data_IF_370246144279
#
_entry.id   IF_370246144279
#
_cell.length_a   1.000
_cell.length_b   1.000
_cell.length_c   1.000
_cell.angle_alpha   90.00
_cell.angle_beta   90.00
_cell.angle_gamma   90.00
#
_symmetry.space_group_name_H-M   'P 1'
#
loop_
_entity.id
_entity.type
_entity.pdbx_description
1 polymer ?
#
# COMPACT_ATOMS: atom_id res chain seq x y z
N UNK A 1 -48.40 -37.07 3.81
CA UNK A 1 -48.99 -36.71 4.58
C UNK A 1 -49.02 -35.46 5.07
N UNK A 2 -50.40 -34.27 4.53
CA UNK A 2 -50.28 -33.07 4.25
C UNK A 2 -50.34 -32.52 6.31
N UNK A 3 -49.90 -31.30 6.06
CA UNK A 3 -50.60 -30.37 6.79
C UNK A 3 -50.63 -28.87 6.40
N UNK A 4 -52.11 -28.47 6.54
CA UNK A 4 -52.81 -27.24 5.97
C UNK A 4 -53.02 -26.55 7.03
N UNK A 5 -53.05 -25.49 7.39
CA UNK A 5 -54.09 -24.38 7.98
C UNK A 5 -53.28 -23.40 8.47
N UNK A 6 -52.66 -21.84 8.03
CA UNK A 6 -53.63 -20.81 8.07
C UNK A 6 -53.33 -19.84 9.71
N UNK A 7 -52.22 -19.16 9.52
CA UNK A 7 -52.82 -17.74 9.39
C UNK A 7 -53.27 -17.13 10.59
N UNK A 8 -52.82 -16.30 11.68
CA UNK A 8 -52.86 -14.82 11.46
C UNK A 8 -52.59 -13.78 12.68
N UNK A 9 -52.14 -12.78 12.36
CA UNK A 9 -51.83 -11.50 13.58
C UNK A 9 -50.86 -11.53 14.55
N UNK A 10 -50.15 -9.93 15.42
CA UNK A 10 -50.69 -8.62 14.72
C UNK A 10 -49.31 -8.17 14.77
N UNK A 11 -48.75 -7.37 13.93
CA UNK A 11 -47.97 -5.87 14.25
C UNK A 11 -48.15 -5.45 15.45
N UNK A 12 -46.77 -5.70 15.74
CA UNK A 12 -46.23 -4.69 16.78
C UNK A 12 -45.08 -3.26 16.51
N UNK A 13 -45.89 -2.57 16.87
CA UNK A 13 -45.00 -1.00 16.45
C UNK A 13 -43.86 -0.75 16.68
N UNK A 14 -42.91 -0.35 16.17
CA UNK A 14 -41.82 0.46 16.53
C UNK A 14 -41.62 1.47 17.77
N UNK A 15 -40.90 1.78 18.58
CA UNK A 15 -40.03 3.54 17.76
C UNK A 15 -38.69 2.96 18.81
N UNK A 16 -37.41 3.21 18.21
CA UNK A 16 -37.50 5.39 18.74
C UNK A 16 -36.37 5.67 17.76
N UNK A 17 -36.13 6.14 16.64
CA UNK A 17 -35.14 6.78 15.81
C UNK A 17 -34.56 8.03 16.59
N UNK A 18 -33.89 7.08 17.16
CA UNK A 18 -32.80 8.43 18.44
C UNK A 18 -32.42 9.41 17.57
N UNK A 19 -33.27 10.62 17.26
CA UNK A 19 -32.82 11.72 17.01
C UNK A 19 -31.98 12.42 18.64
N UNK A 20 -30.65 12.93 17.72
CA UNK A 20 -29.90 13.60 18.35
C UNK A 20 -30.22 15.23 18.43
N UNK A 21 -30.63 15.85 19.37
CA UNK A 21 -30.91 17.18 19.49
C UNK A 21 -29.85 18.00 20.19
N UNK A 22 -29.04 18.46 19.05
CA UNK A 22 -28.03 19.85 18.96
C UNK A 22 -28.38 21.06 19.58
N UNK A 23 -28.41 21.27 20.63
CA UNK A 23 -28.56 22.25 21.37
C UNK A 23 -27.55 23.30 21.35
N UNK A 24 -26.86 24.19 20.39
CA UNK A 24 -26.38 25.30 20.12
C UNK A 24 -27.05 26.33 20.04
N UNK A 25 -26.68 26.84 21.26
CA UNK A 25 -27.19 28.13 21.71
C UNK A 25 -26.89 29.22 20.68
N UNK A 26 -28.23 30.15 20.53
CA UNK A 26 -28.15 31.16 19.68
C UNK A 26 -27.77 32.69 20.44
N UNK A 27 -26.38 32.61 19.65
CA UNK A 27 -26.39 34.10 19.45
C UNK A 27 -26.30 35.04 18.42
N UNK A 28 -26.89 35.81 18.43
CA UNK A 28 -26.91 36.65 17.09
C UNK A 28 -25.95 37.14 16.67
N UNK A 29 -25.18 37.15 15.59
CA UNK A 29 -24.24 38.32 14.66
C UNK A 29 -24.14 37.97 13.39
N UNK A 30 -25.36 38.38 12.71
CA UNK A 30 -25.33 38.56 11.07
C UNK A 30 -24.60 37.78 10.28
N UNK A 31 -25.40 36.96 8.96
CA UNK A 31 -25.57 36.76 7.70
C UNK A 31 -24.09 37.08 6.89
N UNK A 32 -23.51 36.05 6.36
CA UNK A 32 -23.17 35.87 4.71
C UNK A 32 -23.43 34.44 4.34
N UNK A 33 -23.83 34.58 3.09
CA UNK A 33 -24.24 32.96 2.96
C UNK A 33 -22.96 32.01 1.80
N UNK A 34 -23.00 30.97 1.83
CA UNK A 34 -22.15 30.70 1.05
C UNK A 34 -22.17 29.03 1.13
N UNK A 35 -22.66 27.99 0.30
CA UNK A 35 -21.91 26.65 -0.52
C UNK A 35 -20.87 25.73 0.13
N UNK A 36 -21.47 24.63 -0.32
CA UNK A 36 -21.16 23.31 0.55
C UNK A 36 -19.47 23.11 0.62
N UNK A 37 -19.10 22.92 1.58
CA UNK A 37 -17.79 22.54 1.03
C UNK A 37 -17.15 21.97 2.15
N UNK A 38 -17.38 21.53 2.93
CA UNK A 38 -16.81 20.80 4.07
C UNK A 38 -16.12 19.47 3.66
N UNK A 39 -16.05 18.74 2.48
CA UNK A 39 -15.21 17.85 1.82
C UNK A 39 -13.82 18.07 1.52
N UNK A 40 -13.92 19.60 0.32
CA UNK A 40 -13.16 19.50 -0.34
C UNK A 40 -11.94 20.17 0.51
N UNK A 41 -11.94 20.73 1.64
CA UNK A 41 -11.27 21.53 2.52
C UNK A 41 -10.46 20.51 3.29
N UNK A 42 -11.26 19.10 3.66
CA UNK A 42 -10.25 18.51 4.53
C UNK A 42 -9.41 17.67 3.44
N UNK A 43 -9.91 17.30 2.53
CA UNK A 43 -8.81 16.77 1.43
C UNK A 43 -7.74 17.38 0.65
N UNK A 44 -8.06 18.65 1.14
CA UNK A 44 -6.83 19.94 1.03
C UNK A 44 -5.80 19.70 1.80
N UNK A 45 -6.35 20.18 2.87
CA UNK A 45 -5.29 19.86 4.35
C UNK A 45 -4.91 18.59 4.53
N UNK A 46 -5.14 17.43 4.80
CA UNK A 46 -4.55 16.19 4.24
C UNK A 46 -3.39 15.48 3.15
N UNK A 47 -4.01 16.22 1.88
CA UNK A 47 -2.81 16.12 0.54
C UNK A 47 -1.60 17.05 1.34
N UNK A 48 -1.75 17.72 1.58
CA UNK A 48 -0.70 19.30 2.41
C UNK A 48 0.10 18.24 3.11
N UNK A 49 -0.64 17.82 4.45
CA UNK A 49 0.20 17.16 5.20
C UNK A 49 0.81 15.79 5.41
N UNK A 50 0.45 15.11 4.04
CA UNK A 50 1.29 14.00 3.59
C UNK A 50 2.29 14.24 2.14
N UNK A 51 2.41 15.26 1.74
CA UNK A 51 3.55 16.32 1.25
C UNK A 51 4.17 16.62 2.08
N UNK A 52 4.12 17.45 3.15
CA UNK A 52 5.12 17.76 4.24
C UNK A 52 6.27 16.28 4.79
N UNK A 53 4.87 15.23 5.35
CA UNK A 53 5.64 13.95 5.82
C UNK A 53 6.49 13.21 4.60
N UNK A 54 5.90 13.01 3.70
CA UNK A 54 6.58 12.72 2.57
C UNK A 54 8.06 12.90 2.00
N UNK A 55 8.10 14.86 2.33
CA UNK A 55 9.47 15.40 1.70
C UNK A 55 10.12 15.63 2.93
N UNK A 56 9.58 15.01 4.69
CA UNK A 56 10.62 14.98 5.59
C UNK A 56 11.40 13.55 5.62
N UNK A 57 10.81 12.42 4.95
CA UNK A 57 11.41 11.25 5.14
C UNK A 57 12.30 11.29 4.00
N UNK A 58 12.32 12.02 2.80
CA UNK A 58 12.89 12.02 1.79
C UNK A 58 14.24 12.15 2.00
N UNK A 59 14.43 13.37 2.79
CA UNK A 59 15.37 14.03 3.67
C UNK A 59 16.58 13.08 4.11
N UNK A 60 15.44 11.90 5.07
CA UNK A 60 16.04 10.64 6.13
C UNK A 60 16.79 10.36 5.30
N UNK A 61 18.25 10.13 5.20
CA UNK A 61 19.04 9.50 4.52
C UNK A 61 18.92 8.15 5.39
N UNK A 62 18.01 7.11 4.66
CA UNK A 62 18.18 5.61 5.23
C UNK A 62 19.30 4.73 5.00
N UNK A 63 20.38 4.21 6.01
CA UNK A 63 21.60 3.41 5.82
C UNK A 63 21.09 1.97 5.28
N UNK A 64 20.55 1.75 4.46
CA UNK A 64 20.14 0.11 4.32
C UNK A 64 21.63 0.27 3.61
N UNK A 65 22.95 -0.93 4.53
CA UNK A 65 23.75 -1.87 4.24
C UNK A 65 23.22 -3.00 2.91
N UNK A 66 23.44 -2.62 1.54
CA UNK A 66 22.67 -3.66 0.90
C UNK A 66 24.83 -3.86 0.98
N UNK A 67 24.80 -5.52 0.69
CA UNK A 67 26.26 -5.84 0.61
C UNK A 67 25.88 -5.38 -1.29
N UNK A 68 26.71 -4.24 -1.70
CA UNK A 68 27.11 -4.09 -3.15
C UNK A 68 28.12 -5.28 -3.36
N UNK A 69 27.98 -6.59 -4.27
CA UNK A 69 29.42 -7.39 -4.73
C UNK A 69 30.03 -6.08 -5.57
N UNK A 70 30.69 -5.49 -5.61
CA UNK A 70 31.18 -4.44 -6.70
C UNK A 70 31.96 -4.85 -7.82
N UNK A 71 31.00 -5.31 -8.94
CA UNK A 71 32.20 -6.16 -9.89
C UNK A 71 33.00 -4.48 -10.54
N UNK A 72 34.01 -4.94 -9.95
CA UNK A 72 35.19 -3.71 -10.49
C UNK A 72 35.52 -4.43 -12.23
N UNK A 73 35.39 -3.13 -13.05
CA UNK A 73 35.33 -3.16 -14.49
C UNK A 73 37.12 -3.00 -14.39
N UNK A 74 37.93 -4.44 -14.65
CA UNK A 74 39.26 -4.49 -15.30
C UNK A 74 38.77 -4.73 -16.91
N UNK A 75 39.84 -4.02 -17.45
CA UNK A 75 39.76 -4.48 -18.70
C UNK A 75 40.89 -5.07 -19.02
N UNK A 76 40.83 -6.17 -20.16
CA UNK A 76 41.80 -7.34 -20.00
C UNK A 76 41.72 -8.79 -20.18
N UNK A 77 41.64 -9.44 -20.81
CA UNK A 77 41.59 -10.62 -22.13
C UNK A 77 41.28 -11.74 -21.31
N UNK A 78 40.75 -12.78 -22.53
CA UNK A 78 41.29 -14.32 -22.86
C UNK A 78 40.09 -15.18 -22.39
N UNK A 79 39.32 -15.87 -22.99
CA UNK A 79 38.06 -16.58 -22.54
C UNK A 79 38.42 -17.63 -21.71
N UNK A 80 37.62 -17.70 -20.46
CA UNK A 80 37.61 -18.74 -19.69
C UNK A 80 35.52 -19.28 -19.60
N UNK A 81 35.40 -20.06 -20.25
CA UNK A 81 33.79 -20.23 -20.26
C UNK A 81 33.86 -21.10 -18.76
N UNK A 82 33.29 -20.37 -18.13
CA UNK A 82 33.08 -20.60 -16.51
C UNK A 82 31.92 -20.74 -16.37
N UNK A 83 30.91 -21.52 -16.68
CA UNK A 83 29.38 -22.05 -16.19
C UNK A 83 29.42 -21.45 -14.73
N UNK A 84 28.62 -20.31 -14.73
CA UNK A 84 28.20 -19.68 -13.79
C UNK A 84 27.82 -20.82 -12.87
N UNK A 85 28.14 -20.46 -11.37
CA UNK A 85 27.25 -21.71 -10.46
C UNK A 85 26.02 -20.95 -10.44
N UNK A 86 24.88 -22.06 -10.51
CA UNK A 86 23.82 -21.73 -10.46
C UNK A 86 23.47 -21.21 -9.06
N UNK A 87 23.69 -20.00 -9.26
CA UNK A 87 22.94 -19.04 -7.44
C UNK A 87 21.88 -19.55 -6.80
N UNK A 88 22.00 -20.26 -5.89
CA UNK A 88 20.52 -19.71 -5.13
C UNK A 88 20.06 -18.68 -5.31
N UNK A 89 18.25 -18.65 -5.22
CA UNK A 89 17.81 -17.53 -5.38
C UNK A 89 17.94 -16.78 -4.19
N UNK A 90 17.44 -15.51 -3.88
CA UNK A 90 18.09 -14.96 -2.46
C UNK A 90 17.23 -15.09 -1.59
N UNK A 91 17.46 -15.36 -0.23
CA UNK A 91 16.39 -15.41 0.53
C UNK A 91 15.85 -13.80 1.26
N UNK A 92 14.59 -14.01 1.31
CA UNK A 92 13.51 -12.81 1.83
C UNK A 92 14.04 -11.79 2.99
N UNK A 93 14.58 -11.00 2.42
CA UNK A 93 15.38 -10.19 3.83
C UNK A 93 15.11 -8.79 3.21
N UNK A 94 14.55 -7.88 4.35
CA UNK A 94 15.17 -6.38 3.87
C UNK A 94 15.94 -5.81 2.94
N UNK A 95 17.38 -6.33 3.23
CA UNK A 95 18.21 -5.50 2.23
C UNK A 95 18.41 -6.09 1.05
N UNK A 96 17.39 -7.58 1.01
CA UNK A 96 17.19 -8.47 -0.67
C UNK A 96 16.37 -7.70 -1.00
N UNK A 97 15.22 -7.72 -0.22
CA UNK A 97 13.68 -6.85 -1.00
C UNK A 97 14.38 -5.38 -1.57
N UNK A 98 14.95 -4.79 -1.03
CA UNK A 98 15.34 -3.89 -1.15
C UNK A 98 16.06 -3.53 -2.59
N UNK A 99 17.45 -4.59 -2.42
CA UNK A 99 18.19 -4.97 -3.78
C UNK A 99 17.62 -5.29 -4.89
N UNK A 100 16.53 -6.00 -4.83
CA UNK A 100 15.48 -6.72 -6.04
C UNK A 100 14.39 -5.71 -6.53
N UNK A 101 14.08 -4.49 -5.50
CA UNK A 101 13.14 -3.43 -5.77
C UNK A 101 14.29 -2.51 -6.63
N UNK A 102 15.42 -2.33 -6.14
CA UNK A 102 16.21 -1.33 -7.24
C UNK A 102 16.45 -2.41 -8.86
N UNK A 103 16.77 -3.01 -8.40
CA UNK A 103 17.53 -4.15 -9.61
C UNK A 103 16.59 -3.87 -10.63
N UNK A 104 14.94 -4.23 -10.43
CA UNK A 104 13.79 -3.85 -11.49
C UNK A 104 13.47 -2.67 -11.53
N UNK A 105 14.01 -1.68 -11.29
CA UNK A 105 14.45 -0.42 -11.69
C UNK A 105 12.85 0.42 -11.08
N UNK A 106 12.10 -0.19 -10.00
CA UNK A 106 10.99 0.47 -9.44
C UNK A 106 11.58 2.02 -8.90
N UNK A 107 10.36 2.81 -9.28
CA UNK A 107 10.51 3.85 -8.66
C UNK A 107 10.26 3.98 -7.10
N UNK A 108 10.11 5.25 -6.38
CA UNK A 108 10.02 5.39 -5.16
C UNK A 108 10.64 3.86 -4.06
N UNK A 109 11.36 3.64 -3.89
CA UNK A 109 12.53 2.22 -3.80
C UNK A 109 11.73 2.19 -2.49
N UNK A 110 12.41 2.92 -1.19
CA UNK A 110 11.95 3.00 0.04
C UNK A 110 10.86 2.73 0.42
N UNK A 111 9.42 3.71 -0.40
CA UNK A 111 8.32 3.53 -0.54
C UNK A 111 7.85 2.14 -0.57
N UNK A 112 8.16 1.40 -1.97
CA UNK A 112 7.81 0.48 -1.99
C UNK A 112 8.14 -0.78 -1.17
N UNK A 113 9.47 -0.81 -0.46
CA UNK A 113 9.84 -1.70 0.80
C UNK A 113 9.31 -1.49 1.29
N UNK A 114 8.72 -0.35 2.42
CA UNK A 114 7.58 0.31 2.95
C UNK A 114 6.46 -0.59 2.70
N UNK A 115 5.83 -0.72 1.84
CA UNK A 115 4.60 -1.20 1.43
C UNK A 115 4.95 -2.76 1.91
N UNK A 116 5.62 -3.41 1.29
CA UNK A 116 5.86 -4.70 1.10
C UNK A 116 5.90 -5.09 2.67
N UNK A 117 6.66 -4.58 3.30
CA UNK A 117 6.98 -4.65 4.74
C UNK A 117 5.12 -4.45 5.91
N UNK A 118 4.79 -3.75 5.14
CA UNK A 118 3.50 -3.32 5.71
C UNK A 118 2.21 -4.50 5.24
N UNK A 119 2.00 -4.64 3.86
CA UNK A 119 1.37 -5.70 3.33
C UNK A 119 1.33 -7.02 4.02
N UNK A 120 2.84 -7.25 4.15
CA UNK A 120 3.39 -8.80 4.84
C UNK A 120 3.32 -8.87 6.34
N UNK A 121 2.94 -8.14 7.06
CA UNK A 121 3.07 -7.57 8.95
C UNK A 121 4.70 -8.59 8.59
N UNK A 122 5.51 -7.54 8.10
CA UNK A 122 6.94 -7.85 8.16
C UNK A 122 7.23 -9.38 8.10
N UNK A 123 6.85 -9.86 6.89
CA UNK A 123 7.37 -10.62 5.98
C UNK A 123 6.69 -12.16 6.82
N UNK A 124 5.87 -11.92 8.20
CA UNK A 124 5.26 -13.11 8.82
C UNK A 124 3.67 -13.58 8.15
N UNK A 125 3.30 -12.92 6.82
CA UNK A 125 1.84 -13.11 6.42
C UNK A 125 1.88 -14.42 5.65
N UNK A 126 0.77 -15.33 6.25
CA UNK A 126 0.69 -16.65 4.82
C UNK A 126 0.68 -16.04 3.40
N UNK A 127 -0.31 -15.25 3.25
CA UNK A 127 0.01 -14.17 1.90
C UNK A 127 1.49 -14.22 1.16
N UNK A 128 2.24 -13.57 2.10
CA UNK A 128 3.93 -13.58 2.01
C UNK A 128 4.33 -14.75 1.67
N UNK A 129 3.84 -15.68 2.95
CA UNK A 129 4.95 -17.08 2.92
C UNK A 129 4.57 -18.09 2.00
N UNK A 130 3.02 -18.28 1.72
CA UNK A 130 3.25 -19.91 1.25
C UNK A 130 2.61 -19.30 0.03
N UNK A 131 2.42 -17.64 -0.80
CA UNK A 131 1.92 -17.86 -2.24
C UNK A 131 3.20 -16.87 -2.64
N UNK A 132 4.37 -16.30 -1.67
CA UNK A 132 5.33 -15.39 -2.04
C UNK A 132 4.79 -14.18 -2.66
N UNK A 133 3.78 -13.61 -2.21
CA UNK A 133 3.43 -12.43 -2.54
C UNK A 133 3.33 -11.44 -1.29
N UNK A 134 4.10 -10.38 -2.12
CA UNK A 134 4.73 -10.05 -0.99
C UNK A 134 4.03 -7.98 -0.90
N UNK A 135 2.53 -7.85 -1.96
CA UNK A 135 2.02 -6.70 -2.47
C UNK A 135 0.32 -6.58 -2.09
N UNK A 136 0.42 -7.90 -1.61
CA UNK A 136 -1.14 -8.48 -1.72
C UNK A 136 -1.73 -8.80 -3.03
N UNK A 137 -1.16 -8.59 -4.05
CA UNK A 137 -1.56 -8.43 -5.51
C UNK A 137 -2.83 -9.55 -5.73
N UNK A 138 -4.21 -8.96 -6.14
CA UNK A 138 -4.79 -9.97 -5.96
C UNK A 138 -5.57 -9.98 -7.75
N UNK A 139 -6.17 -10.77 -8.63
CA UNK A 139 -6.42 -10.67 -9.52
C UNK A 139 -7.71 -10.03 -9.68
N UNK A 140 -8.24 -8.76 -10.17
CA UNK A 140 -9.70 -8.43 -10.23
C UNK A 140 -10.58 -8.89 -11.04
N UNK A 141 -10.40 -9.79 -11.20
CA UNK A 141 -11.71 -10.62 -12.35
C UNK A 141 -12.31 -11.64 -11.33
N UNK A 142 -11.28 -12.22 -10.66
CA UNK A 142 -11.90 -13.63 -9.14
C UNK A 142 -11.37 -12.83 -7.87
N UNK A 143 -10.92 -11.86 -7.65
CA UNK A 143 -10.67 -11.32 -6.17
C UNK A 143 -9.29 -12.57 -5.47
N UNK A 144 -8.99 -13.45 -5.88
CA UNK A 144 -7.96 -14.30 -5.38
C UNK A 144 -6.34 -13.22 -5.68
N UNK A 145 -5.61 -13.85 -4.85
CA UNK A 145 -4.07 -13.56 -4.52
C UNK A 145 -3.22 -14.54 -5.77
N UNK A 146 -2.59 -13.06 -5.92
CA UNK A 146 -1.78 -14.15 -7.05
C UNK A 146 -0.59 -15.04 -6.45
N UNK A 147 -0.56 -15.95 -6.64
CA UNK A 147 0.48 -17.32 -5.80
C UNK A 147 2.08 -17.03 -7.06
N UNK A 148 3.56 -17.27 -6.58
CA UNK A 148 4.36 -17.05 -7.27
C UNK A 148 5.31 -18.09 -6.87
N UNK A 149 6.42 -18.01 -8.02
CA UNK A 149 7.10 -19.56 -7.40
C UNK A 149 8.10 -19.02 -6.50
N UNK A 150 8.28 -17.69 -6.62
CA UNK A 150 9.60 -17.03 -5.59
C UNK A 150 8.99 -15.44 -5.37
N UNK A 151 9.48 -14.69 -4.37
CA UNK A 151 9.02 -13.75 -3.79
C UNK A 151 9.39 -12.48 -4.95
N UNK A 152 10.80 -12.50 -5.65
CA UNK A 152 11.05 -11.70 -6.35
C UNK A 152 10.30 -11.79 -7.21
N UNK A 153 9.39 -12.71 -8.18
CA UNK A 153 8.46 -12.67 -9.08
C UNK A 153 7.48 -12.17 -8.93
N UNK A 154 6.65 -11.70 -7.05
CA UNK A 154 6.00 -10.87 -6.55
C UNK A 154 6.45 -8.68 -6.89
N UNK A 155 7.79 -8.87 -6.57
CA UNK A 155 8.66 -7.54 -7.12
C UNK A 155 7.85 -7.01 -8.45
N UNK A 156 8.30 -8.24 -9.79
CA UNK A 156 8.49 -7.79 -10.79
C UNK A 156 6.65 -7.80 -11.87
N UNK A 157 5.95 -8.37 -10.45
CA UNK A 157 4.69 -8.46 -10.94
C UNK A 157 4.12 -7.13 -10.03
N UNK A 158 4.83 -6.33 -9.09
CA UNK A 158 4.42 -5.54 -8.58
C UNK A 158 4.35 -4.26 -9.81
N UNK A 159 5.55 -4.32 -10.20
CA UNK A 159 5.98 -3.28 -11.48
C UNK A 159 4.72 -3.18 -12.71
N UNK A 160 4.94 -4.85 -13.30
CA UNK A 160 3.62 -4.75 -14.23
C UNK A 160 2.67 -4.17 -14.06
N UNK A 161 2.29 -4.74 -12.73
CA UNK A 161 0.83 -4.76 -12.57
C UNK A 161 -0.15 -3.48 -11.69
N UNK A 162 1.38 -2.47 -10.94
CA UNK A 162 1.15 -1.54 -10.53
C UNK A 162 1.35 -0.22 -10.67
N UNK A 163 2.88 -0.54 -10.63
CA UNK A 163 3.75 0.52 -10.99
C UNK A 163 3.18 1.20 -12.19
N UNK A 164 3.47 0.84 -13.61
CA UNK A 164 3.25 0.68 -14.49
C UNK A 164 2.06 2.15 -15.20
N UNK A 165 1.29 2.40 -14.37
CA UNK A 165 0.29 3.38 -13.87
C UNK A 165 1.00 4.45 -13.53
N UNK A 166 2.00 4.63 -12.68
CA UNK A 166 2.81 6.02 -12.35
C UNK A 166 3.40 6.56 -13.37
N UNK A 167 2.88 7.86 -13.43
CA UNK A 167 3.21 9.13 -14.15
C UNK A 167 4.49 9.77 -13.87
N UNK A 168 4.42 10.34 -12.38
CA UNK A 168 5.13 11.07 -11.72
C UNK A 168 4.24 11.85 -10.95
N UNK A 169 4.97 12.59 -9.82
CA UNK A 169 4.19 13.17 -9.19
C UNK A 169 4.64 12.97 -7.39
N UNK A 170 3.48 13.09 -6.75
CA UNK A 170 3.73 12.93 -5.44
C UNK A 170 3.22 10.90 -5.31
N UNK A 171 4.37 10.04 -4.71
CA UNK A 171 3.94 8.84 -4.78
C UNK A 171 2.61 8.14 -3.91
N UNK A 172 2.69 8.84 -2.59
CA UNK A 172 1.79 8.71 -1.61
C UNK A 172 0.75 8.91 -2.15
N UNK A 173 0.06 10.17 -2.84
CA UNK A 173 -1.09 10.94 -3.27
C UNK A 173 -1.38 9.92 -4.38
N UNK A 174 -0.74 9.15 -5.63
CA UNK A 174 -0.51 8.44 -6.63
C UNK A 174 -1.24 7.14 -5.90
N UNK A 175 -0.47 6.68 -4.73
CA UNK A 175 -1.46 5.38 -4.57
C UNK A 175 -2.74 5.21 -3.41
N UNK A 176 -2.95 6.35 -3.30
CA UNK A 176 -4.33 6.86 -2.89
C UNK A 176 -5.35 7.07 -3.64
N UNK A 177 -4.73 8.17 -4.95
CA UNK A 177 -5.81 8.27 -6.25
C UNK A 177 -6.07 7.05 -6.80
N UNK A 178 -4.99 5.38 -6.84
CA UNK A 178 -5.41 4.49 -7.80
C UNK A 178 -6.61 3.82 -6.51
N UNK A 179 -6.38 3.67 -5.57
CA UNK A 179 -7.26 3.06 -4.40
C UNK A 179 -6.33 1.92 -4.24
N UNK A 180 -5.51 1.64 -4.51
CA UNK A 180 -3.88 1.10 -3.97
C UNK A 180 -4.78 -0.41 -2.77
N UNK A 181 -4.96 0.39 -1.64
CA UNK A 181 -5.80 -0.29 -0.63
C UNK A 181 -6.86 0.60 -0.09
N UNK A 182 -7.74 -0.19 0.60
CA UNK A 182 -8.76 0.19 1.12
C UNK A 182 -9.03 1.13 2.35
N UNK A 183 -7.68 0.99 2.91
CA UNK A 183 -7.72 1.43 4.61
C UNK A 183 -7.06 2.93 4.15
N UNK A 184 -8.18 4.12 4.17
CA UNK A 184 -7.66 5.39 4.43
C UNK A 184 -6.95 5.88 5.43
N UNK A 185 -6.56 5.70 5.84
CA UNK A 185 -4.94 5.64 6.91
C UNK A 185 -3.77 4.98 6.33
N UNK A 186 -3.61 4.45 5.00
CA UNK A 186 -3.03 3.38 4.19
C UNK A 186 -1.27 4.01 4.03
N UNK A 187 -1.47 5.26 3.70
CA UNK A 187 -0.77 6.08 3.29
C UNK A 187 -0.23 7.04 4.82
N UNK A 188 -0.42 7.12 5.88
CA UNK A 188 0.25 7.42 7.39
C UNK A 188 0.79 6.12 7.66
N UNK A 189 0.43 4.67 7.89
CA UNK A 189 0.92 3.61 7.95
C UNK A 189 2.37 3.27 7.11
N UNK A 190 2.37 3.57 5.46
CA UNK A 190 4.09 3.68 4.73
C UNK A 190 4.62 4.75 5.37
N UNK A 191 3.93 5.76 5.74
CA UNK A 191 4.92 6.73 6.42
C UNK A 191 5.64 6.56 7.54
N UNK A 192 4.75 5.93 8.47
CA UNK A 192 5.32 5.20 9.91
C UNK A 192 6.31 4.30 9.84
N UNK A 193 5.98 3.12 8.78
CA UNK A 193 6.98 2.40 8.56
C UNK A 193 8.71 3.11 8.17
N UNK A 194 8.67 3.99 6.92
CA UNK A 194 9.62 4.75 6.85
C UNK A 194 10.37 5.56 7.49
N UNK A 195 9.77 5.92 8.76
CA UNK A 195 10.48 6.85 9.57
C UNK A 195 11.26 5.31 10.73
N UNK A 196 10.76 4.37 10.67
CA UNK A 196 11.42 3.22 11.45
C UNK A 196 12.57 2.69 10.69
N UNK A 197 13.03 2.60 9.39
CA UNK A 197 13.52 2.26 8.76
C UNK A 197 15.02 3.15 8.32
#
# INVERSE_FOLDING_TARGET
MHNTILSFLMLLLMPLSASAQFYTITKESELIPGSGNRMMKTTGKENDTINNDAQSVRNDTLHIHVATKEKKKGIGQKGDKRTSPKSMPPELTIPNLYAEIMRNGIRHPKIVLAQAILETGWFTSPVCRNKHNLFGLTNPRTGKYFEFGHWTESVMAYYTKVQYKYKGGNYLLWLRKIGYAEDPNYTHSIISILRML
#
